data_IF_585944189523
#
_entry.id   IF_585944189523
#
_cell.length_a   1.000
_cell.length_b   1.000
_cell.length_c   1.000
_cell.angle_alpha   90.00
_cell.angle_beta   90.00
_cell.angle_gamma   90.00
#
_symmetry.space_group_name_H-M   'P 1'
#
loop_
_entity.id
_entity.type
_entity.pdbx_description
1 polymer ?
#
# COMPACT_ATOMS: atom_id res chain seq x y z
N UNK A 1 10.13 -8.89 -18.10
CA UNK A 1 9.36 -7.63 -18.27
C UNK A 1 9.17 -7.15 -19.36
N UNK A 2 10.39 -6.95 -20.04
CA UNK A 2 10.11 -6.57 -21.51
C UNK A 2 10.79 -7.49 -22.82
N UNK A 3 11.92 -8.01 -21.87
CA UNK A 3 13.40 -8.69 -23.38
C UNK A 3 12.18 -10.28 -23.11
N UNK A 4 11.17 -10.66 -22.16
CA UNK A 4 10.60 -11.61 -21.93
C UNK A 4 9.23 -11.80 -22.94
N UNK A 5 8.70 -10.77 -22.94
CA UNK A 5 7.32 -10.89 -23.81
C UNK A 5 7.67 -10.54 -25.18
N UNK A 6 8.85 -9.69 -25.44
CA UNK A 6 9.15 -9.96 -26.68
C UNK A 6 9.75 -11.60 -27.34
N UNK A 7 10.44 -11.75 -26.34
CA UNK A 7 10.43 -13.38 -27.03
C UNK A 7 9.36 -14.42 -27.19
N UNK A 8 8.56 -13.99 -26.68
CA UNK A 8 6.61 -14.70 -26.65
C UNK A 8 6.16 -14.67 -28.27
N UNK A 9 6.20 -13.29 -27.51
CA UNK A 9 4.86 -12.60 -28.68
C UNK A 9 5.31 -11.91 -30.13
N UNK A 10 6.61 -11.73 -30.06
CA UNK A 10 7.46 -11.25 -31.61
C UNK A 10 6.94 -12.37 -33.07
N UNK A 11 7.25 -13.51 -32.38
CA UNK A 11 7.08 -14.13 -33.54
C UNK A 11 5.31 -14.31 -33.92
N UNK A 12 4.31 -14.25 -33.19
CA UNK A 12 3.27 -14.11 -33.48
C UNK A 12 2.21 -12.74 -33.75
N UNK A 13 3.11 -11.12 -33.00
CA UNK A 13 2.85 -10.12 -33.38
C UNK A 13 4.38 -9.26 -33.39
N UNK A 14 4.87 -9.36 -34.74
CA UNK A 14 6.05 -8.88 -35.52
C UNK A 14 6.33 -7.41 -35.25
N UNK A 15 5.14 -6.78 -35.73
CA UNK A 15 4.82 -5.46 -35.84
C UNK A 15 4.38 -4.55 -34.36
N UNK A 16 3.78 -5.56 -33.33
CA UNK A 16 3.41 -4.83 -32.04
C UNK A 16 4.52 -5.10 -31.00
N UNK A 17 5.12 -6.31 -30.93
CA UNK A 17 6.36 -6.61 -30.50
C UNK A 17 7.58 -6.56 -31.05
N UNK A 18 7.86 -5.58 -31.99
CA UNK A 18 9.25 -5.43 -32.94
C UNK A 18 10.15 -5.23 -32.42
N UNK A 19 10.70 -4.72 -31.30
CA UNK A 19 11.74 -4.41 -30.53
C UNK A 19 11.74 -4.70 -28.65
N UNK A 20 12.77 -4.56 -28.13
CA UNK A 20 12.69 -4.63 -26.98
C UNK A 20 12.08 -3.30 -26.21
N UNK A 21 12.39 -2.28 -26.91
CA UNK A 21 11.71 -1.00 -26.23
C UNK A 21 10.19 -0.82 -26.83
N UNK A 22 9.99 -1.35 -27.69
CA UNK A 22 8.56 -1.28 -28.02
C UNK A 22 7.36 -2.18 -27.40
N UNK A 23 8.18 -3.16 -26.93
CA UNK A 23 7.28 -4.07 -25.66
C UNK A 23 8.01 -3.71 -24.11
N UNK A 24 8.98 -2.57 -24.26
CA UNK A 24 8.52 -1.62 -22.90
C UNK A 24 7.86 -0.99 -22.55
N UNK A 25 7.25 -0.19 -23.86
CA UNK A 25 6.18 0.85 -23.83
C UNK A 25 4.87 -0.56 -23.03
N UNK A 26 4.64 -1.15 -24.02
CA UNK A 26 3.35 -2.16 -23.43
C UNK A 26 3.75 -2.24 -21.96
N UNK A 27 4.40 -3.24 -21.43
CA UNK A 27 5.28 -3.88 -19.88
C UNK A 27 4.87 -2.23 -19.07
N UNK A 28 5.62 -1.02 -19.72
CA UNK A 28 5.07 -0.16 -18.78
C UNK A 28 3.42 0.31 -18.90
N UNK A 29 2.91 0.12 -19.38
CA UNK A 29 1.31 0.81 -19.56
C UNK A 29 0.51 -0.77 -18.53
N UNK A 30 1.08 -1.69 -19.08
CA UNK A 30 0.57 -3.22 -17.93
C UNK A 30 0.75 -2.79 -16.71
N UNK A 31 2.09 -2.79 -16.20
CA UNK A 31 2.77 -2.39 -15.07
C UNK A 31 2.08 -1.51 -14.11
N UNK A 32 1.59 -0.53 -14.68
CA UNK A 32 1.04 1.01 -14.27
C UNK A 32 -0.18 0.71 -14.31
N UNK A 33 -0.82 -0.30 -14.36
CA UNK A 33 -2.58 -0.74 -14.61
C UNK A 33 -3.06 0.30 -15.46
N UNK A 34 -2.61 0.94 -16.48
CA UNK A 34 -3.54 2.12 -17.22
C UNK A 34 -4.21 1.53 -18.34
N UNK A 35 -3.25 0.37 -19.35
CA UNK A 35 -3.99 -1.17 -20.08
C UNK A 35 -4.62 -0.09 -21.65
N UNK A 36 -4.04 0.49 -22.23
CA UNK A 36 -4.62 1.18 -23.55
C UNK A 36 -5.10 0.09 -24.28
N UNK A 37 -4.50 -0.69 -24.27
CA UNK A 37 -5.53 -2.18 -24.97
C UNK A 37 -4.92 -1.60 -26.71
N UNK A 38 -3.78 -0.76 -27.07
CA UNK A 38 -3.26 -0.37 -28.32
C UNK A 38 -2.62 -1.83 -28.64
N UNK A 39 -1.45 -2.36 -27.49
CA UNK A 39 -0.61 -3.89 -27.84
C UNK A 39 -0.77 -4.41 -26.75
N UNK A 40 -1.67 -6.49 -26.61
CA UNK A 40 -1.83 -6.94 -25.79
C UNK A 40 -0.91 -8.27 -26.73
N UNK A 41 -0.71 -9.01 -25.51
CA UNK A 41 0.17 -10.12 -26.10
C UNK A 41 -1.44 -11.29 -25.99
N UNK A 42 -1.38 -12.48 -27.43
CA UNK A 42 -2.23 -12.92 -27.95
C UNK A 42 -1.57 -14.62 -27.46
N UNK A 43 -0.69 -14.69 -27.31
CA UNK A 43 0.05 -16.67 -27.00
C UNK A 43 -0.40 -16.40 -25.70
N UNK A 44 -0.82 -17.83 -25.27
CA UNK A 44 -1.04 -18.77 -23.98
C UNK A 44 -0.04 -18.15 -22.90
N UNK A 45 1.47 -18.20 -23.54
CA UNK A 45 2.09 -17.77 -22.56
C UNK A 45 2.47 -16.36 -22.40
N UNK A 46 2.61 -15.67 -23.33
CA UNK A 46 2.44 -14.00 -23.07
C UNK A 46 1.35 -13.25 -22.28
N UNK A 47 0.17 -14.35 -22.24
CA UNK A 47 -1.00 -13.92 -21.29
C UNK A 47 -0.51 -14.47 -20.14
N UNK A 48 -0.02 -15.14 -19.81
CA UNK A 48 0.38 -15.64 -18.44
C UNK A 48 1.30 -14.69 -18.23
N UNK A 49 2.65 -14.42 -18.53
CA UNK A 49 3.28 -13.61 -18.21
C UNK A 49 2.51 -12.18 -17.49
N UNK A 50 1.90 -11.55 -18.88
CA UNK A 50 1.67 -10.67 -18.46
C UNK A 50 0.21 -10.43 -17.37
N UNK A 51 -0.29 -11.99 -17.19
CA UNK A 51 -1.09 -11.88 -15.57
C UNK A 51 -0.10 -11.73 -14.44
N UNK A 52 1.15 -12.32 -14.28
CA UNK A 52 1.94 -12.24 -13.11
C UNK A 52 2.95 -10.48 -13.16
N UNK A 53 2.63 -9.93 -14.62
CA UNK A 53 3.24 -8.43 -14.55
C UNK A 53 2.17 -7.33 -13.88
N UNK A 54 0.89 -7.72 -14.21
CA UNK A 54 -0.08 -7.07 -13.37
C UNK A 54 -0.04 -7.49 -11.93
N UNK A 55 -0.05 -8.39 -11.57
CA UNK A 55 0.14 -8.98 -9.87
C UNK A 55 1.00 -7.87 -9.47
N UNK A 56 2.27 -8.43 -9.80
CA UNK A 56 3.48 -7.59 -9.47
C UNK A 56 3.12 -5.84 -9.39
N UNK A 57 2.55 -5.30 -10.48
CA UNK A 57 2.47 -4.00 -10.75
C UNK A 57 1.69 -3.67 -9.62
N UNK A 58 0.60 -3.82 -9.35
CA UNK A 58 -0.43 -3.88 -8.15
C UNK A 58 0.22 -4.21 -6.51
N UNK A 59 1.30 -4.91 -6.61
CA UNK A 59 1.83 -5.13 -5.47
C UNK A 59 3.07 -3.82 -5.02
N UNK A 60 3.46 -3.34 -6.17
CA UNK A 60 4.85 -2.31 -6.34
C UNK A 60 3.92 -0.91 -5.54
N UNK A 61 2.75 -0.55 -6.53
CA UNK A 61 2.14 0.61 -6.23
C UNK A 61 1.36 0.33 -4.92
N UNK A 62 1.14 -1.00 -3.96
CA UNK A 62 0.62 -1.16 -3.00
C UNK A 62 2.23 -0.23 -1.97
N UNK A 63 3.31 -0.49 -1.93
CA UNK A 63 4.41 -0.14 -1.37
C UNK A 63 4.31 1.18 -0.65
N UNK A 64 4.13 2.05 -1.88
CA UNK A 64 4.27 3.78 -0.90
C UNK A 64 3.11 3.92 -0.78
N UNK A 65 2.36 3.58 -1.25
CA UNK A 65 0.46 3.72 -0.27
C UNK A 65 0.80 2.81 1.09
N UNK A 66 1.16 1.56 1.42
CA UNK A 66 1.68 1.36 2.79
C UNK A 66 2.41 2.14 3.68
N UNK A 67 3.51 2.56 2.81
CA UNK A 67 4.77 3.42 3.81
C UNK A 67 3.52 4.94 4.34
N UNK A 68 3.28 5.59 3.57
CA UNK A 68 2.56 7.02 4.15
C UNK A 68 1.51 6.57 5.20
N UNK A 69 0.98 5.92 4.75
CA UNK A 69 -0.23 4.84 5.66
C UNK A 69 0.14 4.60 7.55
N UNK A 70 1.22 3.75 6.93
CA UNK A 70 2.02 3.37 8.31
C UNK A 70 2.69 4.96 9.03
N UNK A 71 3.12 5.58 8.22
CA UNK A 71 3.54 6.81 8.85
C UNK A 71 2.62 7.76 9.48
N UNK A 72 1.36 8.25 9.05
CA UNK A 72 0.62 8.68 9.42
C UNK A 72 -0.33 8.12 10.61
N UNK A 73 -0.68 6.55 11.36
CA UNK A 73 -1.14 5.68 11.75
C UNK A 73 -0.38 6.23 12.49
N UNK A 74 1.14 6.17 12.73
CA UNK A 74 1.95 6.35 13.71
C UNK A 74 2.05 7.51 14.86
N UNK A 75 2.28 8.70 13.75
CA UNK A 75 1.88 9.95 14.09
C UNK A 75 0.48 10.26 14.95
N UNK A 76 -0.77 9.60 14.39
CA UNK A 76 -1.72 9.56 15.04
C UNK A 76 -1.85 9.06 16.24
N UNK A 77 -1.41 7.61 16.29
CA UNK A 77 -1.32 7.29 17.57
C UNK A 77 -0.38 7.81 19.29
N UNK A 78 1.29 8.19 18.27
CA UNK A 78 2.17 9.08 19.10
C UNK A 78 1.21 10.53 19.60
N UNK A 79 0.20 10.81 19.07
CA UNK A 79 -0.80 12.28 19.47
C UNK A 79 -1.52 12.11 20.36
N UNK A 80 -2.43 10.52 20.36
CA UNK A 80 -3.30 10.39 21.20
C UNK A 80 -2.61 10.02 22.34
N UNK A 81 -1.49 9.19 22.39
CA UNK A 81 -0.66 8.86 23.69
C UNK A 81 -0.44 10.23 24.91
N UNK A 82 0.12 11.30 23.74
CA UNK A 82 0.26 12.78 23.98
C UNK A 82 -1.03 13.41 24.62
N UNK A 83 -1.75 13.44 24.47
CA UNK A 83 -3.01 14.20 24.50
C UNK A 83 -3.04 13.35 25.90
N UNK A 84 -3.59 11.60 26.17
CA UNK A 84 -4.02 11.44 27.21
C UNK A 84 -2.89 11.22 28.59
N UNK A 85 -1.67 11.83 28.09
CA UNK A 85 -0.75 11.96 28.98
C UNK A 85 -0.57 13.44 29.51
N UNK A 86 -0.56 14.25 28.60
CA UNK A 86 -0.90 15.77 29.23
C UNK A 86 -1.87 15.74 29.92
N UNK A 87 -3.18 14.92 29.51
CA UNK A 87 -4.52 14.94 30.27
C UNK A 87 -4.60 14.28 31.47
N UNK A 88 -4.01 13.61 32.13
CA UNK A 88 -3.28 12.52 33.20
C UNK A 88 -2.67 13.56 34.33
N UNK A 89 -1.69 14.47 33.25
CA UNK A 89 -0.98 15.85 33.80
C UNK A 89 -2.01 16.58 34.67
N UNK A 90 -2.92 16.53 33.89
CA UNK A 90 -4.01 17.98 34.22
C UNK A 90 -4.23 17.22 35.36
N UNK A 91 -4.54 15.99 35.48
CA UNK A 91 -6.08 15.52 36.41
C UNK A 91 -4.91 15.62 37.41
N UNK A 92 -4.04 14.93 37.87
CA UNK A 92 -3.32 15.13 39.05
C UNK A 92 -2.66 16.28 39.49
N UNK A 93 -2.04 17.05 38.59
CA UNK A 93 -1.58 18.76 39.01
C UNK A 93 -3.10 19.47 39.72
N UNK A 94 -4.28 18.85 39.44
CA UNK A 94 -5.70 19.69 40.15
C UNK A 94 -6.52 19.21 41.22
N UNK A 95 -5.21 18.02 42.12
CA UNK A 95 -6.03 17.10 42.83
C UNK A 95 -7.29 15.93 42.33
N UNK A 96 -7.04 16.22 41.40
CA UNK A 96 -8.42 15.10 40.26
C UNK A 96 -7.76 13.47 40.23
N UNK A 97 -7.16 12.67 41.31
CA UNK A 97 -7.33 11.12 41.54
C UNK A 97 -9.05 10.70 41.44
N UNK A 98 -9.27 10.67 40.13
CA UNK A 98 -10.66 9.85 40.17
C UNK A 98 -10.39 8.25 40.36
N UNK A 99 -9.10 7.78 40.43
CA UNK A 99 -9.22 6.50 40.52
C UNK A 99 -9.00 6.54 42.03
N UNK A 100 -8.26 6.67 42.93
CA UNK A 100 -8.49 7.51 44.67
C UNK A 100 -9.56 7.20 44.99
N UNK A 101 -9.84 8.36 44.22
CA UNK A 101 -11.64 8.82 45.25
C UNK A 101 -12.41 8.09 44.56
N UNK A 102 -12.57 7.26 43.49
CA UNK A 102 -13.85 6.08 43.61
C UNK A 102 -13.58 4.88 44.93
N UNK A 103 -11.97 4.44 44.73
CA UNK A 103 -11.51 3.65 45.87
C UNK A 103 -12.33 4.13 47.45
N UNK A 104 -12.08 5.69 47.63
CA UNK A 104 -12.50 6.19 48.72
C UNK A 104 -13.85 6.29 49.00
N UNK A 105 -14.69 6.91 48.25
CA UNK A 105 -16.26 6.94 48.12
C UNK A 105 -16.62 5.27 48.24
N UNK A 106 -16.52 4.08 47.84
CA UNK A 106 -16.67 2.62 48.19
C UNK A 106 -16.14 2.28 49.47
N UNK A 107 -15.11 2.81 49.88
CA UNK A 107 -14.79 2.28 51.16
C UNK A 107 -15.66 3.45 52.03
N UNK A 108 -16.34 4.66 52.29
CA UNK A 108 -17.04 5.54 53.24
C UNK A 108 -18.63 4.94 52.91
N UNK A 109 -18.92 4.22 51.39
CA UNK A 109 -20.42 3.57 51.62
C UNK A 109 -20.69 2.45 52.16
N UNK A 110 -18.75 1.42 52.46
CA UNK A 110 -19.44 0.20 53.54
C UNK A 110 -19.46 0.57 54.85
#
# INVERSE_FOLDING_TARGET
TASGIYVVENKAQPEAFSSIPKSMWWAVVTLTTVGYGDVTPVTSLGKLLGALITILGVGIAALPAGILASGLANELNQRNQRLEQEFRELLQARGIDILHDEIEIERVRQ
#
